data_IF_386143558368
#
_entry.id   IF_386143558368
#
_cell.length_a   1.000
_cell.length_b   1.000
_cell.length_c   1.000
_cell.angle_alpha   90.00
_cell.angle_beta   90.00
_cell.angle_gamma   90.00
#
_symmetry.space_group_name_H-M   'P 1'
#
loop_
_entity.id
_entity.type
_entity.pdbx_description
1 polymer ?
#
# COMPACT_ATOMS: atom_id res chain seq x y z
N UNK A 1 29.72 -42.38 32.00
CA UNK A 1 30.08 -41.89 30.45
C UNK A 1 28.94 -40.52 30.22
N UNK A 2 29.53 -39.44 30.57
CA UNK A 2 28.27 -38.07 30.60
C UNK A 2 28.59 -37.74 28.60
N UNK A 3 27.35 -37.61 28.32
CA UNK A 3 27.12 -37.18 26.85
C UNK A 3 26.36 -35.85 27.27
N UNK A 4 27.30 -34.65 26.98
CA UNK A 4 27.00 -33.04 26.63
C UNK A 4 26.01 -33.27 25.87
N UNK A 5 24.83 -32.90 26.12
CA UNK A 5 23.76 -32.18 25.16
C UNK A 5 23.95 -30.54 25.12
N UNK A 6 24.64 -30.43 23.43
CA UNK A 6 25.01 -29.13 22.86
C UNK A 6 23.77 -28.49 22.74
N UNK A 7 23.64 -26.96 23.31
CA UNK A 7 22.46 -26.14 22.80
C UNK A 7 22.44 -25.81 21.56
N UNK A 8 21.55 -26.15 21.03
CA UNK A 8 21.01 -25.96 19.56
C UNK A 8 20.43 -24.11 19.77
N UNK A 9 21.29 -22.89 19.14
CA UNK A 9 20.41 -21.60 18.91
C UNK A 9 21.40 -20.92 18.81
N UNK A 10 22.52 -21.02 18.16
CA UNK A 10 23.26 -19.28 17.96
C UNK A 10 22.67 -19.38 16.40
N UNK A 11 21.67 -18.43 16.13
CA UNK A 11 21.56 -17.96 15.36
C UNK A 11 22.96 -16.60 14.74
N UNK A 12 23.70 -17.13 13.74
CA UNK A 12 24.72 -16.16 13.10
C UNK A 12 23.61 -15.25 12.98
N UNK A 13 24.26 -14.10 13.43
CA UNK A 13 23.75 -12.57 12.86
C UNK A 13 24.32 -12.21 12.10
N UNK A 14 23.96 -12.25 10.78
CA UNK A 14 24.75 -11.74 9.05
C UNK A 14 24.35 -10.04 9.37
N UNK A 15 25.38 -9.25 9.53
CA UNK A 15 24.98 -8.08 10.13
C UNK A 15 25.44 -7.21 8.51
N UNK A 16 23.88 -7.13 7.59
CA UNK A 16 24.53 -6.57 6.46
C UNK A 16 24.64 -5.22 6.59
N UNK A 17 25.62 -4.51 5.67
CA UNK A 17 26.09 -3.15 6.08
C UNK A 17 25.41 -2.08 6.50
N UNK A 18 25.15 -1.67 8.06
CA UNK A 18 24.78 -0.42 8.78
C UNK A 18 23.40 -1.25 9.17
N UNK A 19 22.94 -2.44 8.98
CA UNK A 19 21.39 -2.37 9.44
C UNK A 19 21.44 -3.50 10.02
N UNK A 20 20.57 -2.86 10.97
CA UNK A 20 19.73 -4.39 12.27
C UNK A 20 18.97 -4.74 12.23
N UNK A 21 18.30 -6.54 12.36
CA UNK A 21 17.12 -6.77 12.19
C UNK A 21 16.06 -6.56 13.53
N UNK A 22 14.88 -5.88 13.17
CA UNK A 22 13.77 -5.77 13.99
C UNK A 22 13.27 -7.09 14.37
N UNK A 23 13.30 -7.53 15.77
CA UNK A 23 12.70 -8.97 15.99
C UNK A 23 11.60 -8.83 16.65
N UNK A 24 10.07 -8.90 15.76
CA UNK A 24 9.33 -8.42 15.63
C UNK A 24 8.40 -10.46 15.21
N UNK A 25 8.68 -11.13 16.62
CA UNK A 25 7.88 -12.39 17.19
C UNK A 25 6.41 -12.36 16.71
N UNK A 26 6.04 -12.97 15.51
CA UNK A 26 5.08 -13.80 15.03
C UNK A 26 5.18 -15.02 15.44
N UNK A 27 3.98 -14.96 16.75
CA UNK A 27 3.74 -15.87 17.51
C UNK A 27 2.91 -16.91 16.58
N UNK A 28 3.65 -18.04 15.90
CA UNK A 28 2.62 -19.37 15.07
C UNK A 28 2.02 -19.69 16.20
N UNK A 29 1.16 -19.43 16.35
CA UNK A 29 0.11 -20.18 17.29
C UNK A 29 -0.03 -22.34 16.84
N UNK A 30 1.33 -22.48 17.80
CA UNK A 30 1.07 -24.21 17.78
C UNK A 30 -0.45 -24.34 18.31
N UNK A 31 -1.07 -24.53 17.53
CA UNK A 31 -2.81 -25.59 18.39
C UNK A 31 -2.27 -26.81 18.21
N UNK A 32 -2.11 -27.04 19.51
CA UNK A 32 -2.31 -28.49 20.44
C UNK A 32 -2.26 -28.19 21.85
N UNK A 33 -3.46 -28.51 22.52
CA UNK A 33 -4.39 -28.28 23.48
C UNK A 33 -4.20 -27.40 24.48
N UNK A 34 -4.73 -26.64 24.63
CA UNK A 34 -5.62 -26.34 26.11
C UNK A 34 -7.25 -26.08 26.01
N UNK A 35 -7.99 -26.71 26.39
CA UNK A 35 -9.24 -26.37 26.95
C UNK A 35 -9.73 -24.78 27.59
N UNK A 36 -10.78 -24.50 26.91
CA UNK A 36 -11.21 -22.65 27.37
C UNK A 36 -11.70 -23.10 28.76
N UNK A 37 -11.25 -22.25 29.54
CA UNK A 37 -11.78 -21.51 30.69
C UNK A 37 -11.93 -19.83 30.76
N UNK A 38 -12.17 -18.94 30.05
CA UNK A 38 -12.25 -17.67 29.79
C UNK A 38 -13.30 -17.49 29.05
N UNK A 39 -13.69 -15.80 29.34
CA UNK A 39 -14.85 -15.12 28.88
C UNK A 39 -14.69 -15.15 27.55
N UNK A 40 -15.28 -15.03 26.46
CA UNK A 40 -15.96 -14.90 25.24
C UNK A 40 -15.56 -13.26 24.98
N UNK A 41 -15.02 -12.80 23.96
CA UNK A 41 -15.38 -11.29 23.15
C UNK A 41 -16.72 -11.83 22.66
N UNK A 42 -17.21 -10.11 23.15
CA UNK A 42 -18.65 -10.06 22.05
C UNK A 42 -18.45 -9.36 21.21
N UNK A 43 -19.45 -10.50 20.56
CA UNK A 43 -20.03 -10.14 19.48
C UNK A 43 -20.60 -8.95 18.99
N UNK A 44 -19.85 -8.13 17.82
CA UNK A 44 -19.98 -6.57 17.47
C UNK A 44 -21.31 -7.45 16.32
N UNK A 45 -22.18 -6.86 16.57
CA UNK A 45 -24.07 -7.44 15.28
C UNK A 45 -23.67 -5.72 14.63
N UNK A 46 -23.61 -6.26 13.28
CA UNK A 46 -23.93 -5.08 12.40
C UNK A 46 -25.15 -5.24 11.53
N UNK A 47 -25.88 -4.12 12.14
CA UNK A 47 -27.38 -4.42 11.14
C UNK A 47 -26.94 -4.69 10.07
N UNK A 48 -27.47 -5.60 8.82
CA UNK A 48 -27.56 -5.05 7.43
C UNK A 48 -28.90 -4.21 7.13
N UNK A 49 -28.63 -3.27 6.17
CA UNK A 49 -29.82 -3.05 5.43
C UNK A 49 -29.52 -3.22 3.86
N UNK A 50 -30.05 -3.96 2.97
CA UNK A 50 -30.18 -4.04 1.74
C UNK A 50 -30.57 -3.06 0.93
N UNK A 51 -29.33 -2.47 -0.37
CA UNK A 51 -29.59 -1.57 -1.24
C UNK A 51 -28.85 -2.31 -2.37
N UNK A 52 -29.58 -2.26 -3.63
CA UNK A 52 -29.03 -3.57 -4.65
C UNK A 52 -27.66 -2.68 -5.50
N UNK A 53 -26.57 -3.76 -6.59
CA UNK A 53 -25.78 -2.95 -6.47
C UNK A 53 -25.61 -2.82 -8.45
N UNK A 54 -24.71 -1.80 -8.85
CA UNK A 54 -25.46 -1.33 -10.41
C UNK A 54 -24.31 -2.08 -10.98
N UNK A 55 -23.40 -3.22 -10.63
CA UNK A 55 -22.59 -3.96 -11.51
C UNK A 55 -22.86 -5.43 -11.18
N UNK A 56 -23.67 -6.42 -11.92
CA UNK A 56 -23.53 -7.46 -12.18
C UNK A 56 -24.66 -8.15 -11.32
N UNK A 57 -24.91 -9.71 -12.06
CA UNK A 57 -25.86 -10.30 -10.60
C UNK A 57 -25.09 -10.40 -9.42
N UNK A 58 -25.67 -9.72 -8.12
CA UNK A 58 -25.71 -10.74 -7.33
C UNK A 58 -25.05 -11.92 -6.67
N UNK A 59 -24.46 -12.15 -5.58
CA UNK A 59 -24.14 -13.42 -5.27
C UNK A 59 -25.50 -13.65 -4.29
N UNK A 60 -25.83 -15.34 -4.44
CA UNK A 60 -27.10 -15.82 -4.02
C UNK A 60 -27.10 -15.91 -2.31
N UNK A 61 -28.33 -15.88 -2.15
CA UNK A 61 -28.67 -15.75 -0.24
C UNK A 61 -27.44 -16.65 0.55
N UNK A 62 -26.77 -15.60 1.16
CA UNK A 62 -25.98 -16.46 2.11
C UNK A 62 -26.14 -17.36 3.38
N UNK A 63 -25.44 -18.46 3.62
CA UNK A 63 -25.41 -19.39 5.15
C UNK A 63 -24.97 -18.61 5.79
N UNK A 64 -25.58 -18.38 7.23
CA UNK A 64 -24.66 -17.68 8.54
C UNK A 64 -24.17 -18.19 8.77
N UNK A 65 -22.79 -17.20 9.08
CA UNK A 65 -21.53 -17.82 9.68
C UNK A 65 -20.38 -17.63 8.90
N UNK A 66 -20.42 -17.33 7.71
CA UNK A 66 -18.92 -16.61 6.94
C UNK A 66 -18.36 -15.28 7.20
N UNK A 67 -16.88 -15.31 7.61
CA UNK A 67 -16.79 -13.93 7.34
C UNK A 67 -16.49 -13.21 6.10
N UNK A 68 -16.95 -12.06 5.67
CA UNK A 68 -17.38 -11.85 4.03
C UNK A 68 -16.10 -10.89 4.59
N UNK A 69 -15.28 -10.56 3.07
CA UNK A 69 -14.27 -9.43 3.32
C UNK A 69 -15.04 -8.49 2.79
N UNK A 70 -14.09 -7.00 2.67
CA UNK A 70 -14.63 -6.06 2.62
C UNK A 70 -14.77 -5.90 0.99
N UNK A 71 -15.71 -5.17 0.21
CA UNK A 71 -15.39 -4.92 -1.09
C UNK A 71 -14.85 -3.67 -1.60
N UNK A 72 -13.77 -3.26 -2.54
CA UNK A 72 -13.12 -2.24 -3.02
C UNK A 72 -14.19 -1.45 -4.16
N UNK A 73 -15.43 -0.73 -3.44
CA UNK A 73 -16.23 -0.35 -4.76
C UNK A 73 -14.80 1.21 -5.26
N UNK A 74 -15.61 0.87 -6.84
CA UNK A 74 -15.04 2.13 -7.28
C UNK A 74 -16.04 3.39 -7.69
N UNK A 75 -15.54 4.14 -7.35
CA UNK A 75 -16.04 5.44 -8.18
C UNK A 75 -15.53 6.55 -8.85
N UNK A 76 -15.91 7.29 -9.66
CA UNK A 76 -15.74 8.32 -10.57
C UNK A 76 -16.52 9.70 -9.80
N UNK A 77 -15.24 10.27 -9.44
CA UNK A 77 -15.77 11.79 -8.41
C UNK A 77 -15.48 12.68 -9.65
N UNK A 78 -16.28 13.83 -9.58
CA UNK A 78 -15.62 15.39 -10.03
C UNK A 78 -15.06 16.33 -9.11
N UNK A 79 -14.10 16.74 -9.12
CA UNK A 79 -13.51 18.03 -8.64
C UNK A 79 -13.90 19.15 -8.50
N UNK A 80 -14.04 20.28 -7.93
CA UNK A 80 -14.58 21.43 -8.15
C UNK A 80 -14.25 22.23 -9.67
N UNK A 81 -12.74 21.78 -10.34
CA UNK A 81 -12.82 22.25 -11.21
C UNK A 81 -13.35 21.51 -12.32
N UNK A 82 -14.39 20.65 -12.33
CA UNK A 82 -14.68 19.86 -12.93
C UNK A 82 -14.10 18.76 -13.89
N UNK A 83 -12.72 18.22 -12.83
CA UNK A 83 -11.40 17.22 -13.19
C UNK A 83 -12.42 16.10 -12.88
N UNK A 84 -12.21 14.93 -13.51
CA UNK A 84 -12.81 13.52 -13.03
C UNK A 84 -11.65 12.89 -12.78
N UNK A 85 -11.76 12.37 -11.43
CA UNK A 85 -11.27 11.03 -10.41
C UNK A 85 -11.55 9.98 -10.65
N UNK A 86 -10.78 8.97 -10.28
CA UNK A 86 -11.33 7.21 -10.89
C UNK A 86 -10.69 6.88 -8.72
N UNK A 87 -11.10 6.54 -7.95
CA UNK A 87 -11.22 6.07 -6.75
C UNK A 87 -11.80 5.22 -6.48
N UNK A 88 -10.91 4.40 -5.61
CA UNK A 88 -11.42 2.79 -5.63
C UNK A 88 -11.53 2.74 -3.77
N UNK A 89 -12.82 2.37 -2.52
CA UNK A 89 -13.55 2.72 -1.24
C UNK A 89 -13.23 1.70 -0.14
N UNK A 90 -13.28 0.53 0.46
CA UNK A 90 -13.49 0.03 1.65
C UNK A 90 -13.22 0.22 3.02
N UNK A 91 -13.75 -0.63 3.63
CA UNK A 91 -13.52 -0.43 5.16
C UNK A 91 -14.19 0.80 5.98
N UNK A 92 -13.57 0.82 6.96
CA UNK A 92 -13.69 1.57 8.27
C UNK A 92 -12.42 1.94 8.91
N UNK A 93 -12.59 3.13 9.75
CA UNK A 93 -11.28 3.75 10.84
C UNK A 93 -10.32 4.80 10.09
N UNK A 94 -9.06 4.17 9.99
CA UNK A 94 -7.67 5.19 9.99
C UNK A 94 -7.99 5.32 8.74
N UNK A 95 -8.04 6.50 7.47
CA UNK A 95 -7.42 6.93 6.13
C UNK A 95 -6.50 5.86 6.05
N UNK A 96 -6.41 4.87 4.94
CA UNK A 96 -5.02 4.04 4.25
C UNK A 96 -4.97 4.83 2.70
N UNK A 97 -4.25 5.95 2.27
CA UNK A 97 -4.14 6.01 1.02
C UNK A 97 -3.80 5.43 0.36
N UNK A 98 -3.69 4.81 -1.14
CA UNK A 98 -2.86 4.06 -1.88
C UNK A 98 -2.89 4.66 -2.85
N UNK A 99 -2.00 4.81 -3.78
CA UNK A 99 -1.18 5.20 -4.58
C UNK A 99 -0.36 4.25 -5.63
N UNK A 100 -1.11 4.01 -6.49
CA UNK A 100 -0.79 3.29 -7.66
C UNK A 100 0.93 3.58 -8.53
N UNK A 101 1.24 2.17 -9.06
CA UNK A 101 2.55 2.38 -10.00
C UNK A 101 2.65 3.00 -11.20
N UNK A 102 3.18 3.70 -12.29
CA UNK A 102 3.29 3.25 -13.41
C UNK A 102 2.58 2.35 -14.33
N UNK A 103 1.41 2.72 -14.88
CA UNK A 103 0.68 1.59 -16.09
C UNK A 103 -0.16 1.09 -15.09
N UNK A 104 -0.70 0.92 -13.80
CA UNK A 104 -1.59 0.27 -12.79
C UNK A 104 -2.56 1.45 -12.73
N UNK A 105 -3.89 0.83 -12.13
CA UNK A 105 -4.50 1.43 -11.62
C UNK A 105 -5.25 0.80 -9.76
N UNK A 106 -5.83 2.09 -8.98
CA UNK A 106 -6.12 1.44 -7.70
C UNK A 106 -6.05 0.08 -7.26
N UNK A 107 -7.58 -0.33 -8.37
CA UNK A 107 -8.49 -1.64 -8.03
C UNK A 107 -7.27 -3.07 -8.41
N UNK A 108 -6.43 -2.70 -8.99
CA UNK A 108 -5.46 -3.70 -9.30
C UNK A 108 -4.67 -4.60 -8.13
N UNK A 109 -4.59 -3.74 -7.30
CA UNK A 109 -4.38 -4.33 -5.78
C UNK A 109 -5.91 -4.65 -4.93
N UNK A 110 -6.62 -4.95 -5.62
CA UNK A 110 -8.28 -5.19 -4.60
C UNK A 110 -7.68 -6.42 -3.68
N UNK A 111 -7.15 -7.33 -4.16
CA UNK A 111 -7.24 -8.08 -3.07
C UNK A 111 -6.69 -8.01 -1.63
N UNK A 112 -5.21 -7.81 -1.89
CA UNK A 112 -4.31 -7.04 -1.31
C UNK A 112 -5.04 -6.01 -0.07
N UNK A 113 -5.51 -5.07 -0.87
CA UNK A 113 -6.25 -4.16 -0.25
C UNK A 113 -7.27 -3.80 0.36
N UNK A 114 -8.25 -4.79 0.21
CA UNK A 114 -9.46 -5.70 0.82
C UNK A 114 -9.53 -6.33 2.59
N UNK A 115 -8.03 -6.82 2.44
CA UNK A 115 -7.69 -7.65 3.62
C UNK A 115 -6.92 -6.64 4.67
N UNK A 116 -6.70 -5.45 4.68
CA UNK A 116 -5.81 -4.42 4.97
C UNK A 116 -7.43 -3.78 6.17
N UNK A 117 -8.50 -3.67 5.72
CA UNK A 117 -9.25 -3.04 6.39
C UNK A 117 -9.95 -4.10 7.82
N UNK A 118 -9.67 -5.43 7.64
CA UNK A 118 -9.49 -6.37 9.07
C UNK A 118 -8.53 -5.44 9.99
N UNK A 119 -7.35 -4.44 9.53
CA UNK A 119 -6.36 -3.95 10.36
C UNK A 119 -7.19 -2.47 10.80
N UNK A 120 -8.17 -2.23 10.93
CA UNK A 120 -8.89 -1.04 11.59
C UNK A 120 -8.54 0.10 10.35
N UNK A 121 -8.50 0.23 8.95
CA UNK A 121 -7.91 0.97 7.86
C UNK A 121 -8.94 0.94 7.05
N UNK A 122 -9.56 2.60 6.70
CA UNK A 122 -10.26 2.75 5.56
C UNK A 122 -9.79 3.06 4.50
N UNK A 123 -9.41 1.96 3.78
CA UNK A 123 -8.70 1.85 2.15
C UNK A 123 -9.33 2.91 1.00
N UNK A 124 -8.53 3.79 0.50
CA UNK A 124 -8.58 4.70 -0.47
C UNK A 124 -7.20 5.22 -1.59
N UNK A 125 -8.20 4.09 -2.40
CA UNK A 125 -7.44 4.04 -3.50
C UNK A 125 -7.67 4.75 -4.58
N UNK A 126 -6.42 5.86 -5.33
CA UNK A 126 -6.60 6.46 -6.19
C UNK A 126 -5.95 6.51 -7.42
N UNK A 127 -6.61 6.60 -8.56
CA UNK A 127 -6.21 6.75 -9.63
C UNK A 127 -5.44 7.64 -10.14
N UNK A 128 -4.14 7.65 -10.44
CA UNK A 128 -3.37 8.99 -10.58
C UNK A 128 -3.45 9.42 -12.29
N UNK A 129 -3.21 10.39 -12.40
CA UNK A 129 -3.89 11.35 -13.68
C UNK A 129 -3.45 10.20 -15.10
N UNK A 130 -4.14 10.37 -15.79
CA UNK A 130 -3.42 9.38 -17.07
C UNK A 130 -4.06 7.94 -17.27
N UNK A 131 -4.64 7.39 -15.85
CA UNK A 131 -4.52 6.10 -15.26
C UNK A 131 -6.08 5.56 -14.81
N UNK A 132 -6.55 4.94 -15.34
CA UNK A 132 -7.63 4.35 -14.50
C UNK A 132 -9.85 4.92 -14.92
N UNK A 133 -9.96 5.64 -14.37
CA UNK A 133 -10.70 6.61 -14.19
C UNK A 133 -10.55 8.13 -14.04
N UNK A 134 -9.13 8.52 -13.91
CA UNK A 134 -8.55 9.59 -13.88
C UNK A 134 -8.24 10.27 -14.75
N UNK A 135 -8.52 11.55 -15.72
CA UNK A 135 -8.34 12.49 -16.49
C UNK A 135 -6.77 12.54 -16.31
N UNK A 136 -6.24 12.85 -17.32
CA UNK A 136 -5.07 13.62 -17.36
C UNK A 136 -5.01 14.59 -16.42
N UNK A 137 -3.30 15.44 -16.92
CA UNK A 137 -3.57 16.80 -15.51
C UNK A 137 -4.35 17.48 -15.98
N UNK A 138 -5.07 18.60 -15.63
CA UNK A 138 -5.82 19.67 -15.46
C UNK A 138 -5.26 20.68 -16.61
N UNK A 139 -3.95 20.79 -15.84
CA UNK A 139 -2.94 21.83 -15.96
C UNK A 139 -1.65 21.11 -16.79
N UNK A 140 -1.09 21.69 -17.97
CA UNK A 140 -0.09 21.30 -19.22
C UNK A 140 1.16 20.89 -18.33
N UNK A 141 1.57 21.36 -16.82
CA UNK A 141 2.31 21.15 -16.62
C UNK A 141 2.90 19.47 -16.09
N UNK A 142 3.90 18.64 -16.61
CA UNK A 142 3.94 17.63 -16.76
C UNK A 142 4.89 17.03 -15.89
N UNK A 143 4.71 17.11 -14.28
CA UNK A 143 5.65 16.93 -13.60
C UNK A 143 5.13 16.06 -12.06
N UNK A 144 5.94 15.32 -11.45
CA UNK A 144 5.72 14.76 -10.15
C UNK A 144 4.99 15.53 -9.25
N UNK A 145 5.42 16.38 -9.03
CA UNK A 145 4.50 17.55 -7.90
C UNK A 145 3.51 18.14 -8.75
N UNK A 146 2.90 18.24 -9.91
CA UNK A 146 1.65 18.51 -10.45
C UNK A 146 0.98 17.15 -10.16
N UNK A 147 1.10 16.14 -10.27
CA UNK A 147 0.62 14.68 -9.93
C UNK A 147 0.40 14.79 -8.41
N UNK A 148 1.45 15.10 -7.49
CA UNK A 148 1.02 14.97 -6.38
C UNK A 148 0.01 16.31 -6.21
N UNK A 149 0.32 17.38 -6.30
CA UNK A 149 -0.37 18.08 -6.35
C UNK A 149 -2.41 17.91 -6.06
N UNK A 150 -2.67 17.25 -7.98
CA UNK A 150 -3.92 16.43 -8.19
C UNK A 150 -4.17 15.83 -6.61
N UNK A 151 -3.18 14.52 -6.34
CA UNK A 151 -3.55 13.82 -4.86
C UNK A 151 -4.49 14.62 -3.94
N UNK A 152 -3.29 15.71 -3.27
CA UNK A 152 -3.54 16.63 -2.48
C UNK A 152 -5.20 17.05 -2.44
N UNK A 153 -5.43 17.90 -3.63
CA UNK A 153 -6.69 18.01 -4.11
C UNK A 153 -7.53 16.76 -3.95
N UNK A 154 -7.81 15.84 -4.29
CA UNK A 154 -8.60 14.49 -4.49
C UNK A 154 -8.80 14.29 -3.30
N UNK A 155 -7.98 14.14 -2.04
CA UNK A 155 -8.25 14.70 -0.60
C UNK A 155 -8.60 15.25 -0.16
N UNK A 156 -8.85 16.18 -0.70
CA UNK A 156 -9.11 17.59 -0.02
C UNK A 156 -10.88 16.98 -0.18
N UNK A 157 -11.65 16.87 -1.60
CA UNK A 157 -12.35 16.61 -2.09
C UNK A 157 -13.21 15.36 -1.62
N UNK A 158 -12.62 14.61 -1.12
CA UNK A 158 -12.88 13.88 -0.25
C UNK A 158 -13.21 13.80 1.09
N UNK A 159 -12.30 14.95 1.74
CA UNK A 159 -12.70 15.51 3.06
C UNK A 159 -11.84 14.34 4.11
N UNK A 160 -10.63 13.68 3.51
CA UNK A 160 -9.46 13.13 4.17
C UNK A 160 -8.47 13.91 4.99
N UNK A 161 -8.47 13.43 6.20
CA UNK A 161 -7.37 14.02 7.26
C UNK A 161 -6.37 13.21 6.78
N UNK A 162 -5.63 13.86 8.10
CA UNK A 162 -4.61 12.86 8.40
C UNK A 162 -4.17 11.47 8.08
N UNK A 163 -3.58 10.50 6.89
CA UNK A 163 -3.85 9.09 6.69
C UNK A 163 -2.05 8.46 6.50
N UNK A 164 -2.36 7.27 6.49
CA UNK A 164 -1.40 6.43 6.33
C UNK A 164 -1.05 6.39 4.83
N UNK A 165 0.02 7.16 4.21
CA UNK A 165 0.31 7.26 2.96
C UNK A 165 0.83 6.30 2.08
N UNK A 166 0.60 5.39 1.37
CA UNK A 166 1.31 4.26 1.07
C UNK A 166 1.43 4.28 -0.84
N UNK A 167 2.58 4.37 -1.15
CA UNK A 167 2.71 4.62 -2.57
C UNK A 167 3.67 3.40 -3.85
N UNK A 168 2.96 2.63 -4.23
CA UNK A 168 3.70 1.69 -4.68
C UNK A 168 4.64 2.60 -6.43
N UNK A 169 5.89 1.83 -6.37
CA UNK A 169 6.68 2.55 -7.82
C UNK A 169 6.48 4.19 -7.62
N UNK A 170 5.75 4.29 -8.59
CA UNK A 170 5.94 5.65 -9.32
C UNK A 170 4.55 6.72 -8.26
N UNK A 171 3.62 5.95 -7.20
CA UNK A 171 2.72 6.10 -6.51
C UNK A 171 3.70 6.27 -5.35
N UNK A 172 4.73 6.04 -4.93
CA UNK A 172 5.61 5.85 -3.87
C UNK A 172 6.04 7.26 -3.51
N UNK A 173 6.41 8.21 -4.70
CA UNK A 173 7.36 9.22 -5.47
C UNK A 173 6.19 9.93 -4.75
N UNK A 174 4.90 10.01 -5.42
CA UNK A 174 3.97 10.99 -5.29
C UNK A 174 3.44 11.34 -4.10
N UNK A 175 3.46 9.94 -3.16
CA UNK A 175 3.03 10.41 -1.86
C UNK A 175 3.94 10.89 -0.74
N UNK A 176 5.48 10.77 -1.34
CA UNK A 176 6.50 11.45 -0.44
C UNK A 176 6.60 13.05 -0.87
N UNK A 177 6.35 13.00 -1.75
CA UNK A 177 6.29 14.57 -2.53
C UNK A 177 4.90 15.37 -1.80
N UNK A 178 3.92 14.87 -1.31
CA UNK A 178 2.59 14.96 -0.95
C UNK A 178 2.95 15.42 0.54
N UNK A 179 3.76 14.15 1.39
CA UNK A 179 4.06 14.16 2.48
C UNK A 179 4.94 15.06 3.21
N UNK A 180 5.79 15.29 1.71
CA UNK A 180 7.12 16.47 2.09
C UNK A 180 6.69 18.10 2.22
N UNK A 181 5.22 18.21 1.30
CA UNK A 181 5.05 19.86 1.06
C UNK A 181 3.73 20.07 1.82
N UNK A 182 3.08 18.80 2.63
CA UNK A 182 2.20 18.94 3.32
C UNK A 182 2.31 17.94 4.74
N UNK A 183 3.31 17.85 5.51
CA UNK A 183 3.71 16.93 6.79
C UNK A 183 2.15 16.84 7.41
N UNK A 184 1.44 17.68 7.60
CA UNK A 184 0.40 17.53 8.26
C UNK A 184 -0.93 16.35 7.78
N UNK A 185 -0.74 15.94 6.49
CA UNK A 185 -1.32 15.01 5.95
C UNK A 185 -1.31 13.64 5.91
N UNK A 186 0.48 13.51 6.74
CA UNK A 186 0.97 11.91 6.37
C UNK A 186 1.13 11.66 8.38
N UNK A 187 0.50 10.30 8.50
CA UNK A 187 0.58 10.02 9.50
C UNK A 187 1.89 8.81 9.54
N UNK A 188 1.69 8.07 8.09
CA UNK A 188 3.25 7.86 8.21
C UNK A 188 3.64 7.65 6.62
N UNK A 189 4.64 7.02 5.81
CA UNK A 189 4.16 7.35 4.86
C UNK A 189 5.21 5.89 4.71
N UNK A 190 4.43 4.88 3.49
CA UNK A 190 4.61 3.29 3.04
C UNK A 190 5.71 3.87 1.32
N UNK A 191 6.15 2.75 1.62
CA UNK A 191 7.25 2.72 0.32
C UNK A 191 7.09 1.43 -0.29
N UNK A 192 6.49 1.20 -1.08
CA UNK A 192 6.38 0.05 -1.80
C UNK A 192 7.06 -0.54 -3.02
N UNK A 193 7.50 -0.73 -3.34
CA UNK A 193 9.17 -0.76 -4.77
C UNK A 193 9.16 0.45 -4.98
N UNK A 194 8.98 1.53 -4.36
CA UNK A 194 9.38 3.12 -4.86
C UNK A 194 10.71 3.74 -5.39
N UNK A 195 10.05 4.32 -6.34
CA UNK A 195 10.97 5.21 -7.23
C UNK A 195 11.52 6.50 -6.37
N UNK A 196 11.88 5.93 -4.90
CA UNK A 196 12.78 7.35 -3.91
C UNK A 196 13.99 6.86 -3.34
N UNK A 197 15.15 7.18 -3.37
CA UNK A 197 16.45 7.45 -3.19
C UNK A 197 17.20 7.76 -3.87
N UNK A 198 18.39 7.69 -3.67
CA UNK A 198 19.60 8.16 -3.92
C UNK A 198 20.07 7.21 -5.46
N UNK A 199 19.74 6.17 -5.57
CA UNK A 199 20.43 4.83 -6.56
C UNK A 199 19.08 5.68 -7.71
N UNK A 200 18.03 5.20 -7.45
CA UNK A 200 16.74 5.68 -8.64
C UNK A 200 17.36 7.00 -8.89
N UNK A 201 17.30 8.30 -8.38
CA UNK A 201 18.01 9.91 -8.47
C UNK A 201 18.59 9.21 -9.95
N UNK A 202 20.19 8.61 -9.47
CA UNK A 202 21.47 8.39 -10.53
C UNK A 202 20.92 7.32 -12.10
N UNK A 203 19.81 6.81 -11.24
CA UNK A 203 19.14 5.66 -12.88
C UNK A 203 18.44 6.81 -13.96
N UNK A 204 17.93 7.50 -13.41
CA UNK A 204 17.02 8.37 -14.06
C UNK A 204 17.70 9.47 -14.99
N UNK A 205 18.82 10.08 -14.14
CA UNK A 205 19.91 10.80 -15.21
C UNK A 205 20.55 9.84 -16.02
N UNK A 206 20.80 9.08 -15.98
CA UNK A 206 21.22 7.96 -17.16
C UNK A 206 19.94 7.48 -17.98
N UNK A 207 18.85 7.49 -17.80
CA UNK A 207 17.63 7.89 -18.67
C UNK A 207 17.40 8.55 -19.27
N UNK A 208 17.32 9.98 -19.24
CA UNK A 208 18.09 11.05 -19.63
C UNK A 208 18.99 11.16 -20.66
N UNK A 209 20.33 10.29 -20.66
CA UNK A 209 21.29 10.15 -21.29
C UNK A 209 21.13 9.39 -22.46
N UNK A 210 20.14 8.24 -21.54
CA UNK A 210 19.95 7.19 -22.94
C UNK A 210 18.77 6.51 -22.84
N UNK A 211 17.46 7.34 -23.45
CA UNK A 211 16.34 6.84 -23.07
C UNK A 211 15.73 5.00 -23.48
N UNK A 212 16.80 4.77 -24.28
CA UNK A 212 16.14 2.89 -24.62
C UNK A 212 16.32 2.42 -23.28
N UNK A 213 17.25 2.78 -22.23
CA UNK A 213 17.12 2.11 -20.88
C UNK A 213 15.86 2.53 -20.24
N UNK A 214 15.05 2.87 -20.23
CA UNK A 214 13.91 3.44 -19.64
C UNK A 214 12.78 2.44 -20.36
N UNK A 215 12.61 2.69 -21.72
CA UNK A 215 11.78 1.79 -22.30
C UNK A 215 12.25 0.33 -22.10
N UNK A 216 13.46 -0.15 -22.05
CA UNK A 216 13.96 -1.59 -21.93
C UNK A 216 13.16 -1.85 -20.08
N UNK A 217 13.48 -0.69 -18.78
CA UNK A 217 12.56 -1.13 -17.53
C UNK A 217 11.68 -0.92 -17.80
N UNK A 218 10.66 -0.51 -18.20
CA UNK A 218 9.37 -0.31 -18.68
C UNK A 218 8.97 -1.86 -19.54
N UNK A 219 9.46 -2.48 -19.99
CA UNK A 219 9.40 -3.44 -20.99
C UNK A 219 9.69 -4.74 -20.02
N UNK A 220 10.94 -4.52 -19.08
CA UNK A 220 10.77 -5.57 -17.37
C UNK A 220 10.17 -5.64 -16.92
N UNK A 221 9.05 -4.20 -16.41
CA UNK A 221 8.08 -4.26 -15.47
C UNK A 221 6.66 -4.84 -16.14
N UNK A 222 6.38 -5.07 -17.32
CA UNK A 222 5.29 -5.30 -18.10
C UNK A 222 5.32 -7.11 -18.08
N UNK A 223 6.65 -7.96 -18.64
CA UNK A 223 6.69 -9.05 -18.15
C UNK A 223 6.98 -9.37 -17.00
N UNK A 224 7.13 -8.52 -16.21
CA UNK A 224 7.07 -9.29 -14.47
C UNK A 224 5.71 -9.09 -14.33
N UNK A 225 4.61 -8.22 -14.52
CA UNK A 225 3.32 -7.74 -14.18
C UNK A 225 2.85 -9.52 -15.26
N UNK A 226 2.69 -9.38 -16.18
CA UNK A 226 2.26 -10.52 -17.06
C UNK A 226 2.37 -12.06 -16.26
N UNK A 227 4.08 -12.38 -15.72
CA UNK A 227 4.29 -13.36 -15.62
C UNK A 227 3.96 -13.61 -14.03
N UNK A 228 3.18 -12.72 -13.15
CA UNK A 228 2.36 -12.73 -12.21
C UNK A 228 1.57 -13.66 -12.27
N UNK A 229 1.25 -13.83 -13.18
CA UNK A 229 -0.10 -14.52 -13.27
C UNK A 229 0.07 -15.68 -13.30
N UNK A 230 -0.86 -16.42 -12.47
CA UNK A 230 -0.28 -18.02 -12.20
C UNK A 230 -1.15 -19.19 -13.64
N UNK A 231 -0.93 -18.61 -14.31
CA UNK A 231 -1.68 -19.46 -15.93
C UNK A 231 -2.07 -20.83 -15.83
N UNK A 232 -0.78 -21.64 -15.37
CA UNK A 232 -0.56 -23.01 -15.30
C UNK A 232 -0.88 -23.81 -13.92
N UNK A 233 -0.45 -22.86 -12.97
CA UNK A 233 -0.47 -23.65 -11.37
C UNK A 233 -1.88 -23.44 -10.84
N UNK A 234 -2.52 -21.77 -10.69
CA UNK A 234 -4.04 -21.90 -10.11
C UNK A 234 -4.61 -20.99 -11.06
N UNK A 235 -5.22 -22.06 -12.05
CA UNK A 235 -6.66 -21.12 -12.70
C UNK A 235 -7.42 -20.68 -12.61
N UNK A 236 -8.03 -20.95 -11.31
CA UNK A 236 -9.03 -19.42 -10.96
C UNK A 236 -8.22 -18.57 -10.34
N UNK A 237 -7.31 -18.71 -9.46
CA UNK A 237 -6.19 -17.31 -9.78
C UNK A 237 -6.09 -16.46 -10.38
N UNK A 238 -5.67 -17.55 -11.26
CA UNK A 238 -5.03 -16.43 -13.09
C UNK A 238 -6.92 -15.90 -13.56
N UNK A 239 -7.85 -16.38 -13.76
CA UNK A 239 -8.97 -15.86 -14.28
C UNK A 239 -9.35 -14.30 -13.13
N UNK A 240 -9.14 -14.50 -11.88
CA UNK A 240 -9.33 -13.40 -11.15
C UNK A 240 -8.52 -12.34 -11.42
N UNK A 241 -7.16 -12.71 -11.70
CA UNK A 241 -6.02 -11.69 -11.91
C UNK A 241 -6.29 -11.23 -13.35
N UNK A 242 -6.78 -12.32 -14.25
CA UNK A 242 -7.02 -11.26 -15.62
C UNK A 242 -8.42 -10.39 -15.55
N UNK A 243 -9.29 -10.92 -14.58
CA UNK A 243 -10.47 -9.68 -15.20
C UNK A 243 -10.16 -8.65 -14.06
N UNK A 244 -9.00 -8.49 -13.33
CA UNK A 244 -8.09 -7.24 -12.51
C UNK A 244 -7.31 -6.36 -13.72
N UNK A 245 -6.55 -7.37 -14.06
CA UNK A 245 -5.25 -6.57 -15.08
C UNK A 245 -6.24 -6.33 -16.63
N UNK A 246 -6.65 -7.43 -17.35
CA UNK A 246 -7.35 -7.16 -18.75
C UNK A 246 -7.96 -5.80 -18.69
N UNK A 247 -8.65 -5.58 -17.99
CA UNK A 247 -9.27 -3.64 -18.07
C UNK A 247 -7.94 -2.63 -18.26
N UNK A 248 -7.04 -2.45 -17.30
CA UNK A 248 -5.79 -1.80 -17.34
C UNK A 248 -5.24 -1.90 -18.77
N UNK A 249 -4.91 -3.31 -18.60
CA UNK A 249 -4.10 -3.74 -20.56
C UNK A 249 -4.67 -2.74 -21.45
N UNK A 250 -6.17 -3.31 -21.97
CA UNK A 250 -7.06 -3.14 -22.60
C UNK A 250 -7.13 -1.23 -22.81
N UNK A 251 -7.23 -0.80 -21.61
CA UNK A 251 -7.30 0.86 -21.91
C UNK A 251 -5.76 1.43 -22.24
N UNK A 252 -4.85 0.99 -21.78
CA UNK A 252 -3.18 1.42 -22.33
C UNK A 252 -2.80 0.95 -23.49
N UNK A 253 -3.59 -0.06 -24.56
CA UNK A 253 -3.38 -0.55 -25.55
C UNK A 253 -4.46 0.21 -26.37
N UNK A 254 -5.10 0.88 -26.11
CA UNK A 254 -5.92 1.88 -26.59
C UNK A 254 -5.82 3.29 -26.65
N UNK A 255 -5.26 3.71 -26.02
CA UNK A 255 -5.12 4.94 -25.47
C UNK A 255 -3.51 5.05 -24.92
N UNK A 256 -2.29 4.21 -25.67
CA UNK A 256 -1.26 4.32 -25.40
C UNK A 256 -0.59 5.70 -24.27
N UNK A 257 -0.86 6.89 -25.72
CA UNK A 257 -0.56 8.25 -25.74
C UNK A 257 -0.61 8.70 -24.32
N UNK A 258 -1.79 8.07 -23.18
CA UNK A 258 -2.03 8.44 -21.51
C UNK A 258 -0.44 8.22 -20.92
N UNK A 259 0.22 7.04 -21.22
CA UNK A 259 1.73 7.08 -20.64
C UNK A 259 2.58 7.70 -20.62
N UNK A 260 2.72 9.12 -21.91
CA UNK A 260 3.78 9.42 -22.35
C UNK A 260 4.15 11.03 -20.76
N UNK A 261 2.69 11.44 -20.25
CA UNK A 261 3.12 12.33 -19.47
C UNK A 261 3.44 11.48 -18.03
N UNK A 262 3.27 10.83 -17.46
CA UNK A 262 3.66 10.16 -16.50
C UNK A 262 5.61 9.99 -16.39
N UNK A 263 5.43 9.19 -17.89
CA UNK A 263 6.79 8.81 -18.53
C UNK A 263 8.12 9.79 -18.12
N UNK A 264 7.25 10.87 -18.84
CA UNK A 264 8.07 12.35 -19.09
C UNK A 264 7.97 12.88 -17.70
N UNK A 265 7.35 13.10 -17.11
CA UNK A 265 7.20 13.40 -15.35
C UNK A 265 8.63 12.82 -14.69
N UNK A 266 8.52 11.30 -14.75
CA UNK A 266 9.70 10.66 -14.13
C UNK A 266 10.97 10.81 -15.14
N UNK A 267 10.95 11.29 -16.02
CA UNK A 267 12.41 11.89 -16.80
C UNK A 267 12.57 12.92 -16.11
N UNK A 268 11.70 14.21 -15.86
CA UNK A 268 12.40 15.25 -15.50
C UNK A 268 12.09 15.36 -14.06
N UNK A 269 12.14 14.37 -13.35
CA UNK A 269 11.78 14.41 -11.83
C UNK A 269 13.24 14.68 -11.21
N UNK A 270 12.89 15.57 -10.18
CA UNK A 270 14.43 16.29 -9.12
C UNK A 270 15.09 14.99 -8.41
N UNK A 271 15.72 15.16 -7.41
CA UNK A 271 16.17 14.22 -6.63
C UNK A 271 15.04 14.25 -5.70
N UNK A 272 14.90 12.77 -4.93
CA UNK A 272 14.11 12.82 -3.74
C UNK A 272 14.93 13.09 -2.51
N UNK A 273 16.28 13.48 -2.18
CA UNK A 273 16.88 14.07 -0.82
C UNK A 273 15.95 15.33 -0.06
N UNK A 274 15.48 15.98 -0.94
CA UNK A 274 15.00 17.42 0.21
C UNK A 274 13.63 16.52 0.67
N UNK A 275 13.06 15.79 -0.42
CA UNK A 275 11.70 15.11 0.26
C UNK A 275 11.87 14.50 1.52
N UNK A 276 12.69 13.41 1.44
CA UNK A 276 13.05 12.66 2.64
C UNK A 276 13.85 13.39 4.05
N UNK A 277 14.96 14.28 3.52
CA UNK A 277 15.08 15.29 4.67
C UNK A 277 13.93 15.97 5.34
N UNK A 278 12.68 16.66 4.67
CA UNK A 278 11.63 17.01 5.46
C UNK A 278 11.11 15.87 5.72
N UNK A 279 10.63 14.63 5.62
CA UNK A 279 10.10 13.47 5.79
C UNK A 279 10.69 13.42 7.32
N UNK A 280 12.42 13.28 7.70
CA UNK A 280 12.83 13.17 8.66
C UNK A 280 13.07 14.47 9.67
N UNK A 281 12.52 15.77 9.09
CA UNK A 281 12.64 16.63 9.90
C UNK A 281 11.11 16.69 10.53
N UNK A 282 10.40 16.79 9.83
CA UNK A 282 9.24 16.40 9.88
C UNK A 282 9.05 15.07 11.46
N UNK A 283 9.78 14.17 11.22
CA UNK A 283 9.66 12.99 12.10
C UNK A 283 8.55 11.95 12.08
N UNK A 284 7.81 11.99 10.13
CA UNK A 284 7.37 11.64 9.60
C UNK A 284 7.92 9.87 9.73
N UNK A 285 6.99 9.14 9.97
CA UNK A 285 7.65 7.98 10.15
C UNK A 285 7.86 7.17 8.60
N UNK A 286 8.67 6.71 8.16
CA UNK A 286 8.88 6.43 6.77
C UNK A 286 9.62 4.58 6.51
N UNK A 287 8.46 3.99 5.96
CA UNK A 287 8.83 2.32 5.93
C UNK A 287 9.06 1.74 4.56
N UNK A 288 9.90 1.53 4.24
CA UNK A 288 10.56 1.42 2.82
C UNK A 288 10.18 -0.68 2.68
N UNK A 289 9.37 -0.75 1.84
CA UNK A 289 8.82 -2.28 1.80
C UNK A 289 9.42 -2.53 0.34
N UNK A 290 10.23 -3.65 0.05
CA UNK A 290 10.90 -4.09 -1.04
C UNK A 290 11.18 -5.41 -1.41
N UNK A 291 10.44 -5.77 -2.51
CA UNK A 291 11.12 -7.40 -3.50
C UNK A 291 12.72 -6.83 -3.55
N UNK A 292 13.07 -8.34 -3.23
CA UNK A 292 15.21 -8.44 -2.77
C UNK A 292 15.39 -8.48 -4.54
N UNK A 293 14.48 -9.13 -5.37
CA UNK A 293 14.51 -9.82 -6.68
C UNK A 293 14.13 -8.84 -7.87
N UNK A 294 13.26 -7.22 -7.76
CA UNK A 294 12.94 -6.47 -7.85
C UNK A 294 13.63 -5.59 -8.93
N UNK A 295 13.77 -6.34 -10.33
CA UNK A 295 14.94 -5.87 -11.59
C UNK A 295 14.72 -4.09 -12.23
N UNK A 296 13.97 -4.16 -11.42
CA UNK A 296 13.27 -2.54 -12.27
C UNK A 296 13.81 -1.55 -11.34
N UNK A 297 13.15 -1.64 -9.99
CA UNK A 297 13.82 -1.03 -9.01
C UNK A 297 14.70 -1.64 -8.21
N UNK A 298 16.44 -1.09 -8.22
CA UNK A 298 16.86 -1.97 -7.19
C UNK A 298 16.48 -1.63 -5.75
N UNK A 299 16.66 -2.59 -5.06
CA UNK A 299 16.86 -3.04 -3.25
C UNK A 299 17.19 -1.35 -3.03
N UNK A 300 18.83 -1.19 -3.29
CA UNK A 300 19.79 -0.33 -2.63
C UNK A 300 18.45 1.24 -3.01
N UNK A 301 17.56 1.31 -3.85
CA UNK A 301 16.53 2.28 -3.79
C UNK A 301 16.14 2.64 -2.58
N UNK A 302 15.38 1.54 -2.36
CA UNK A 302 14.95 1.06 -0.72
C UNK A 302 15.91 1.77 0.61
N UNK A 303 16.87 1.28 0.62
CA UNK A 303 18.08 0.98 1.31
C UNK A 303 17.85 2.61 1.24
N UNK A 304 18.60 3.81 0.08
CA UNK A 304 18.93 4.34 -0.04
C UNK A 304 17.39 5.48 0.95
N UNK A 305 16.47 5.49 0.76
CA UNK A 305 15.50 6.11 1.36
C UNK A 305 14.99 6.05 2.76
N UNK A 306 15.49 4.63 3.16
CA UNK A 306 14.72 4.69 4.61
C UNK A 306 16.11 4.48 5.42
N UNK A 307 17.54 4.62 4.83
CA UNK A 307 18.63 5.38 5.39
C UNK A 307 18.36 7.32 5.35
N UNK A 308 18.15 7.82 4.34
CA UNK A 308 17.91 9.12 4.56
C UNK A 308 16.46 9.55 5.58
N UNK A 309 15.57 8.78 5.33
CA UNK A 309 14.57 9.31 6.13
C UNK A 309 14.31 8.86 7.79
N UNK A 310 15.37 8.23 7.82
CA UNK A 310 15.62 7.23 9.27
C UNK A 310 14.61 6.44 9.68
N UNK A 311 13.99 5.89 8.73
CA UNK A 311 13.16 5.17 8.38
C UNK A 311 13.09 3.91 8.61
N UNK A 312 12.18 2.30 8.37
CA UNK A 312 12.40 0.92 8.85
C UNK A 312 12.49 0.50 7.08
N UNK A 313 13.19 -0.50 6.97
CA UNK A 313 13.50 -1.40 5.79
C UNK A 313 12.79 -2.65 5.45
N UNK A 314 11.36 -2.92 5.18
CA UNK A 314 11.19 -4.50 4.80
C UNK A 314 12.09 -4.74 3.22
N UNK A 315 12.65 -6.10 3.98
CA UNK A 315 12.89 -6.57 2.26
C UNK A 315 12.16 -7.98 2.69
N UNK A 316 11.51 -8.10 1.83
CA UNK A 316 10.23 -9.25 0.48
C UNK A 316 11.27 -10.21 0.18
N UNK A 317 11.73 -11.42 0.43
CA UNK A 317 12.50 -12.13 0.25
C UNK A 317 12.09 -13.14 -1.39
N UNK A 318 12.94 -12.95 -2.45
CA UNK A 318 11.76 -13.52 -3.87
C UNK A 318 11.00 -12.69 -4.55
N UNK A 319 10.37 -11.48 -3.81
CA UNK A 319 10.20 -10.29 -4.02
C UNK A 319 10.16 -9.99 -5.44
N UNK A 320 9.54 -9.94 -6.33
CA UNK A 320 9.41 -9.03 -7.75
C UNK A 320 9.00 -7.92 -7.32
N UNK A 321 9.03 -6.74 -8.57
CA UNK A 321 8.16 -5.52 -8.79
C UNK A 321 7.00 -5.70 -8.59
N UNK A 322 6.79 -7.14 -9.01
CA UNK A 322 4.55 -7.09 -8.73
C UNK A 322 4.21 -7.98 -7.77
N UNK A 323 4.68 -8.43 -7.13
CA UNK A 323 4.83 -9.35 -5.74
C UNK A 323 3.51 -8.64 -5.09
N UNK A 324 3.30 -7.88 -4.77
CA UNK A 324 1.45 -7.90 -4.29
C UNK A 324 1.00 -8.19 -4.87
N UNK A 325 0.61 -8.70 -6.64
CA UNK A 325 -0.36 -9.42 -7.21
C UNK A 325 -0.05 -10.77 -7.24
N UNK A 326 1.04 -11.29 -7.00
CA UNK A 326 1.24 -12.81 -6.92
C UNK A 326 0.99 -13.21 -5.47
N UNK A 327 0.85 -12.36 -4.71
CA UNK A 327 0.65 -12.68 -3.53
C UNK A 327 -0.40 -11.73 -2.25
N UNK A 328 -1.62 -11.48 -2.00
CA UNK A 328 -2.33 -10.58 -1.39
C UNK A 328 -2.25 -10.67 -0.02
N UNK A 329 -1.81 -11.94 1.04
CA UNK A 329 -1.35 -12.68 2.19
C UNK A 329 -0.36 -11.57 2.60
N UNK A 330 0.99 -11.20 1.77
CA UNK A 330 2.02 -11.27 2.45
C UNK A 330 2.06 -9.59 2.83
N UNK A 331 1.38 -8.56 2.31
CA UNK A 331 1.40 -7.22 2.61
C UNK A 331 0.10 -6.88 3.75
N UNK A 332 -0.49 -7.66 3.89
CA UNK A 332 -1.13 -7.32 5.50
C UNK A 332 -0.41 -7.99 6.39
N UNK A 333 0.18 -9.46 6.29
CA UNK A 333 0.86 -9.72 7.28
C UNK A 333 2.24 -8.47 7.93
N UNK A 334 3.08 -8.26 6.63
CA UNK A 334 3.80 -7.00 6.90
C UNK A 334 3.17 -5.57 7.85
N UNK A 335 2.23 -5.56 7.58
CA UNK A 335 1.21 -4.12 8.00
C UNK A 335 1.43 -4.50 9.30
N UNK A 336 0.70 -5.72 9.85
CA UNK A 336 0.27 -6.11 11.15
C UNK A 336 1.26 -5.86 11.79
N UNK A 337 2.53 -6.63 11.52
CA UNK A 337 4.18 -6.29 12.29
C UNK A 337 4.40 -4.83 12.49
N UNK A 338 4.31 -4.15 11.43
CA UNK A 338 4.47 -2.75 11.44
C UNK A 338 3.21 -1.64 12.38
N UNK A 339 2.58 -2.54 12.53
CA UNK A 339 1.42 -1.67 13.71
C UNK A 339 1.48 -2.34 15.43
N UNK A 340 2.26 -3.18 15.01
CA UNK A 340 2.87 -4.16 16.46
C UNK A 340 4.03 -3.15 16.99
N UNK A 341 4.53 -2.21 15.94
CA UNK A 341 5.80 -1.53 16.00
C UNK A 341 5.20 0.36 16.04
N UNK A 342 6.55 0.84 15.28
CA UNK A 342 6.77 2.06 15.04
C UNK A 342 5.35 2.37 14.30
N UNK A 343 4.61 1.97 13.11
CA UNK A 343 3.65 2.28 12.46
C UNK A 343 2.39 2.52 13.56
N UNK A 344 2.07 1.36 14.53
CA UNK A 344 0.89 1.60 15.18
C UNK A 344 1.47 2.69 16.60
N UNK A 345 2.23 2.99 16.99
CA UNK A 345 2.41 4.16 17.51
C UNK A 345 2.50 5.53 16.86
N UNK A 346 2.76 5.74 15.55
CA UNK A 346 2.60 6.65 14.92
C UNK A 346 0.79 6.70 14.53
N UNK A 347 -0.17 5.86 14.61
CA UNK A 347 -1.41 5.76 14.40
C UNK A 347 -2.05 6.23 15.86
N UNK A 348 -1.16 5.46 16.86
CA UNK A 348 -2.02 5.83 18.28
C UNK A 348 -2.00 7.32 18.47
N UNK A 349 -0.48 7.91 18.06
CA UNK A 349 -0.27 9.60 18.58
C UNK A 349 -1.34 10.15 17.57
N UNK A 350 -1.73 9.52 16.51
CA UNK A 350 -2.61 10.50 15.61
C UNK A 350 -3.90 10.34 15.64
N UNK A 351 -4.44 8.83 16.46
CA UNK A 351 -5.41 9.39 17.41
C UNK A 351 -5.54 10.31 18.22
N UNK A 352 -4.37 10.38 19.42
CA UNK A 352 -4.33 11.07 20.56
C UNK A 352 -4.43 12.40 20.33
N UNK A 353 -3.81 12.70 19.54
CA UNK A 353 -3.80 13.78 19.06
C UNK A 353 -4.85 14.76 18.54
N UNK A 354 -6.16 13.88 17.94
CA UNK A 354 -7.34 13.81 17.77
C UNK A 354 -8.31 13.96 19.01
N UNK A 355 -7.83 13.84 20.40
CA UNK A 355 -8.78 13.28 21.33
C UNK A 355 -9.48 12.18 21.40
N UNK A 356 -9.30 11.22 20.81
CA UNK A 356 -9.86 9.86 20.90
C UNK A 356 -8.98 8.83 21.84
N UNK A 357 -9.98 8.34 22.56
CA UNK A 357 -9.28 7.27 23.38
C UNK A 357 -8.61 6.16 22.66
N UNK A 358 -7.77 5.53 22.33
CA UNK A 358 -7.28 4.39 21.51
C UNK A 358 -8.23 3.04 22.32
N UNK A 359 -8.42 2.81 23.57
CA UNK A 359 -8.83 1.91 24.20
C UNK A 359 -10.13 1.55 23.99
N UNK A 360 -10.81 2.19 24.07
CA UNK A 360 -12.35 2.17 23.61
C UNK A 360 -13.03 2.77 22.41
N UNK A 361 -12.32 3.38 21.60
CA UNK A 361 -12.36 4.28 20.19
C UNK A 361 -13.45 3.33 19.06
N UNK A 362 -14.83 3.65 18.85
CA UNK A 362 -15.53 3.62 17.86
C UNK A 362 -14.44 3.38 16.17
N UNK A 363 -15.16 2.48 15.21
CA UNK A 363 -14.77 3.12 14.06
C UNK A 363 -15.29 4.35 13.58
N UNK A 364 -16.56 4.59 14.20
CA UNK A 364 -17.00 6.01 13.66
C UNK A 364 -16.74 7.18 14.60
N UNK A 365 -15.84 6.92 15.68
CA UNK A 365 -15.33 8.32 16.51
C UNK A 365 -13.84 8.82 15.79
N UNK A 366 -13.54 7.33 15.30
CA UNK A 366 -12.21 7.44 14.29
C UNK A 366 -12.09 8.48 13.39
N UNK A 367 -13.77 8.24 12.90
CA UNK A 367 -13.60 8.62 11.59
C UNK A 367 -13.77 9.99 11.81
N UNK A 368 -15.25 10.61 12.65
CA UNK A 368 -15.23 11.59 13.00
C UNK A 368 -13.83 12.68 13.57
N UNK A 369 -13.05 12.01 13.97
CA UNK A 369 -11.76 12.94 14.32
C UNK A 369 -10.69 12.68 12.83
N UNK A 370 -10.43 11.69 12.10
CA UNK A 370 -9.83 12.18 11.17
C UNK A 370 -10.52 12.21 9.99
N UNK A 371 -11.31 12.79 9.76
CA UNK A 371 -11.99 13.17 8.47
C UNK A 371 -12.63 14.51 8.91
N UNK A 372 -12.75 15.01 7.43
CA UNK A 372 -13.69 16.46 7.78
C UNK A 372 -15.53 16.25 7.73
N UNK A 373 -16.24 16.85 8.58
CA UNK A 373 -17.39 16.62 8.97
C UNK A 373 -18.75 16.96 7.93
N UNK A 374 -19.28 15.62 7.25
CA UNK A 374 -19.63 15.14 6.26
C UNK A 374 -18.72 14.90 5.10
N UNK A 375 -17.64 14.46 4.90
CA UNK A 375 -17.10 14.30 4.27
C UNK A 375 -17.05 13.11 3.31
N UNK A 376 -16.84 12.93 1.84
CA UNK A 376 -17.39 12.41 1.06
C UNK A 376 -17.20 11.02 0.51
N UNK A 377 -16.27 10.94 1.38
CA UNK A 377 -15.39 9.17 1.58
C UNK A 377 -16.25 8.66 2.32
N UNK A 378 -17.01 9.18 3.44
CA UNK A 378 -17.97 8.10 4.01
C UNK A 378 -19.15 8.00 3.51
N UNK A 379 -19.65 8.51 2.21
CA UNK A 379 -20.80 8.77 1.58
C UNK A 379 -20.30 7.31 1.03
N UNK A 380 -19.10 7.23 0.23
CA UNK A 380 -18.97 6.57 -0.68
C UNK A 380 -18.86 4.88 -0.50
N UNK A 381 -18.50 4.64 1.28
CA UNK A 381 -18.03 3.56 1.78
C UNK A 381 -19.21 2.82 1.43
N UNK A 382 -18.95 1.65 0.52
CA UNK A 382 -19.93 0.09 0.01
C UNK A 382 -19.97 -0.57 1.33
N UNK A 383 -21.12 -0.77 1.49
CA UNK A 383 -21.80 -1.01 2.58
C UNK A 383 -21.79 -3.05 2.71
N UNK A 384 -21.59 -3.51 1.35
CA UNK A 384 -21.50 -4.49 0.48
C UNK A 384 -20.00 -5.59 1.19
N UNK A 385 -20.39 -6.55 1.43
CA UNK A 385 -18.78 -7.72 2.06
C UNK A 385 -18.95 -8.49 0.59
N UNK A 386 -17.70 -8.93 0.45
CA UNK A 386 -17.46 -10.08 -0.11
C UNK A 386 -16.94 -11.09 0.33
N UNK A 387 -17.82 -12.13 -0.16
CA UNK A 387 -17.34 -14.01 0.46
C UNK A 387 -16.29 -14.34 -0.20
N UNK A 388 -15.16 -14.95 0.08
CA UNK A 388 -13.70 -15.19 -0.46
C UNK A 388 -13.22 -16.09 0.90
N UNK A 389 -13.95 -17.01 1.32
CA UNK A 389 -13.51 -17.68 2.17
C UNK A 389 -12.53 -18.71 2.43
N UNK A 390 -12.01 -18.98 0.74
CA UNK A 390 -11.13 -20.05 0.73
C UNK A 390 -9.62 -18.89 0.59
N UNK A 391 -9.77 -17.80 0.74
CA UNK A 391 -8.02 -16.71 0.66
C UNK A 391 -7.93 -16.66 2.09
N UNK A 392 -8.93 -16.37 2.71
CA UNK A 392 -8.55 -16.10 4.10
C UNK A 392 -7.79 -16.47 5.49
N UNK A 393 -7.56 -17.51 4.86
CA UNK A 393 -6.20 -18.75 5.34
C UNK A 393 -4.77 -19.24 5.08
N UNK A 394 -4.64 -18.63 3.72
CA UNK A 394 -4.07 -19.19 3.37
C UNK A 394 -2.11 -18.48 4.08
N UNK A 395 -1.11 -19.02 4.81
CA UNK A 395 -0.16 -18.67 4.65
C UNK A 395 0.56 -17.66 3.63
N UNK A 396 0.96 -16.41 4.63
CA UNK A 396 1.82 -15.19 3.10
C UNK A 396 2.78 -16.30 2.50
N UNK A 397 2.87 -15.84 1.28
CA UNK A 397 3.79 -16.68 0.45
C UNK A 397 5.53 -16.29 0.80
N UNK A 398 5.74 -15.17 1.07
CA UNK A 398 6.77 -14.31 0.72
C UNK A 398 7.46 -14.35 1.75
N UNK A 399 8.72 -15.05 2.39
CA UNK A 399 8.89 -14.33 4.18
C UNK A 399 9.72 -13.05 3.80
N UNK A 400 9.65 -12.50 4.97
CA UNK A 400 10.20 -10.99 5.08
C UNK A 400 11.40 -10.56 6.38
N UNK A 401 11.82 -9.77 6.65
CA UNK A 401 12.56 -9.21 7.55
C UNK A 401 12.53 -7.75 8.07
N UNK A 402 12.44 -7.47 8.64
CA UNK A 402 12.14 -5.64 9.07
C UNK A 402 13.63 -5.49 9.56
N UNK A 403 14.44 -3.93 9.20
CA UNK A 403 15.64 -3.92 9.57
C UNK A 403 15.85 -2.07 10.15
N UNK A 404 16.01 -2.38 10.71
CA UNK A 404 16.44 -0.77 10.98
C UNK A 404 17.65 0.20 10.55
N UNK A 405 17.66 0.84 10.23
CA UNK A 405 18.93 1.83 10.00
C UNK A 405 20.09 1.86 11.43
N UNK A 406 21.63 1.57 10.81
CA UNK A 406 21.75 1.72 12.34
C UNK A 406 22.29 3.26 12.30
N UNK A 407 21.90 4.04 13.54
CA UNK A 407 22.12 5.41 13.94
C UNK A 407 23.65 5.59 14.68
N UNK A 408 24.77 5.72 14.03
CA UNK A 408 26.35 6.17 14.19
C UNK A 408 25.51 7.12 15.27
N UNK A 409 25.70 6.72 16.41
CA UNK A 409 25.33 8.34 17.36
C UNK A 409 26.72 8.92 17.22
N UNK A 410 26.56 10.06 16.78
CA UNK A 410 27.52 11.03 16.90
C UNK A 410 27.98 11.60 18.10
#
# INVERSE_FOLDING_TARGET
MSGAVRPVGQTCRVIEDGWEPIDVRVERGDDDDVHPSGPRPRRVRHLAVAQEPIIGPGPEPEEEGQLALPRLARHEITLEDGHTVGVAICGHGVPLVVVHGFSAEGILYAQTLSRLVDLGFKVIAVDTAGHGGTLGLPTGAQSLASYSALLGQVLDHLGVGPAVLVGHSMGGRLVTELAASEPRRAIAVILLDAIVGDTWDRMVNVFRIFPPLMVGTGATLLVDTITTVPWFRDPRQALKLGRLVAPTIRGHVRRPWRLLGPAASILRSKSSRPMLDQLRQERIPVFAIHGDRDIAVPLATAKDAARRARGDLVVVRGGTHSWLLKDPETMPAIMLALMRGRLGTAVLKAKLDRGIDPADATDDEVEAALYAPGALVLELTPRQRFHDTEELHRPPRYDWKILAARHHTD
#
